data_IF_783005906339
#
_entry.id   IF_783005906339
#
_cell.length_a   1.000
_cell.length_b   1.000
_cell.length_c   1.000
_cell.angle_alpha   90.00
_cell.angle_beta   90.00
_cell.angle_gamma   90.00
#
_symmetry.space_group_name_H-M   'P 1'
#
loop_
_entity.id
_entity.type
_entity.pdbx_description
1 polymer ?
#
# COMPACT_ATOMS: atom_id res chain seq x y z
N UNK A 1 5.08 18.10 -8.36
CA UNK A 1 5.99 17.79 -10.31
C UNK A 1 6.86 18.82 -10.62
N UNK A 2 6.76 20.38 -10.58
CA UNK A 2 7.12 21.56 -11.39
C UNK A 2 8.83 21.59 -10.83
N UNK A 3 9.02 21.42 -9.50
CA UNK A 3 10.24 20.92 -8.67
C UNK A 3 11.29 20.20 -9.33
N UNK A 4 10.77 19.22 -9.58
CA UNK A 4 11.81 17.94 -10.39
C UNK A 4 12.23 18.36 -11.43
N UNK A 5 11.13 18.65 -12.59
CA UNK A 5 11.35 19.33 -14.07
C UNK A 5 12.73 20.61 -13.54
N UNK A 6 12.78 21.17 -12.89
CA UNK A 6 13.39 22.62 -12.42
C UNK A 6 14.73 22.02 -12.06
N UNK A 7 15.12 21.21 -11.44
CA UNK A 7 16.70 20.06 -11.51
C UNK A 7 16.97 19.11 -12.65
N UNK A 8 16.27 19.46 -13.39
CA UNK A 8 16.92 18.81 -15.07
C UNK A 8 16.36 17.37 -14.89
N UNK A 9 15.65 17.04 -14.32
CA UNK A 9 15.20 15.59 -14.07
C UNK A 9 14.14 15.24 -15.06
N UNK A 10 14.35 14.01 -16.00
CA UNK A 10 13.55 13.51 -17.18
C UNK A 10 12.19 13.42 -16.57
N UNK A 11 11.34 13.89 -15.99
CA UNK A 11 10.12 13.19 -15.41
C UNK A 11 9.04 11.91 -15.84
N UNK A 12 9.16 12.33 -17.10
CA UNK A 12 8.42 11.34 -18.25
C UNK A 12 9.30 9.64 -18.34
N UNK A 13 10.89 9.71 -18.13
CA UNK A 13 11.54 8.69 -18.15
C UNK A 13 11.70 8.23 -16.71
N UNK A 14 11.16 9.09 -15.68
CA UNK A 14 11.61 8.44 -14.22
C UNK A 14 10.23 7.55 -13.89
N UNK A 15 8.97 8.27 -14.49
CA UNK A 15 7.80 7.72 -14.51
C UNK A 15 7.64 6.40 -14.91
N UNK A 16 7.98 6.17 -16.15
CA UNK A 16 8.06 5.42 -17.38
C UNK A 16 8.89 4.03 -16.91
N UNK A 17 9.87 4.20 -16.51
CA UNK A 17 10.84 3.02 -15.15
C UNK A 17 10.20 2.85 -13.75
N UNK A 18 9.36 3.89 -13.15
CA UNK A 18 8.88 3.46 -11.98
C UNK A 18 8.06 2.50 -12.52
N UNK A 19 6.63 2.65 -13.86
CA UNK A 19 5.90 1.60 -14.08
C UNK A 19 6.30 0.15 -14.57
N UNK A 20 7.12 0.30 -15.22
CA UNK A 20 7.77 -1.06 -15.35
C UNK A 20 8.25 -1.54 -14.64
N UNK A 21 9.08 -1.05 -13.68
CA UNK A 21 9.43 -2.23 -12.37
C UNK A 21 8.44 -2.29 -11.19
N UNK A 22 7.17 -1.07 -11.59
CA UNK A 22 5.58 -1.76 -10.34
C UNK A 22 5.14 -3.22 -11.16
N UNK A 23 5.06 -3.27 -12.51
CA UNK A 23 4.56 -4.15 -13.58
C UNK A 23 5.32 -4.92 -13.64
N UNK A 24 6.17 -5.22 -13.48
CA UNK A 24 7.30 -6.18 -13.42
C UNK A 24 7.10 -7.47 -12.21
N UNK A 25 6.81 -6.51 -10.41
CA UNK A 25 6.68 -6.68 -9.62
C UNK A 25 5.59 -7.19 -9.29
N UNK A 26 4.02 -6.74 -9.63
CA UNK A 26 2.92 -7.11 -9.87
C UNK A 26 3.07 -8.68 -10.79
N UNK A 27 3.51 -8.88 -11.56
CA UNK A 27 3.93 -10.06 -12.31
C UNK A 27 3.84 -10.96 -11.52
N UNK A 28 5.11 -11.25 -10.82
CA UNK A 28 5.63 -11.94 -9.83
C UNK A 28 4.42 -12.02 -8.84
N UNK A 29 3.94 -11.05 -8.01
CA UNK A 29 3.35 -11.39 -6.96
C UNK A 29 1.91 -12.03 -7.84
N UNK A 30 1.44 -11.69 -8.60
CA UNK A 30 0.19 -12.51 -9.53
C UNK A 30 0.31 -14.19 -9.43
N UNK A 31 1.85 -14.32 -9.80
CA UNK A 31 1.93 -15.57 -9.85
C UNK A 31 2.45 -16.43 -8.73
N UNK A 32 2.43 -15.60 -7.63
CA UNK A 32 2.96 -16.15 -6.13
C UNK A 32 1.20 -16.62 -5.73
N UNK A 33 0.62 -15.63 -6.07
CA UNK A 33 -0.52 -15.48 -5.23
C UNK A 33 -1.61 -16.90 -5.65
N UNK A 34 -1.50 -16.96 -7.28
CA UNK A 34 -2.16 -17.67 -7.77
C UNK A 34 -1.60 -19.19 -7.28
N UNK A 35 -0.28 -19.65 -7.14
CA UNK A 35 0.25 -20.84 -7.07
C UNK A 35 -0.50 -20.98 -5.38
N UNK A 36 -0.50 -20.01 -4.55
CA UNK A 36 -1.01 -20.06 -2.95
C UNK A 36 -2.45 -20.05 -2.61
N UNK A 37 -3.23 -19.62 -3.66
CA UNK A 37 -4.74 -19.96 -3.65
C UNK A 37 -4.78 -21.29 -4.69
N UNK A 38 -4.17 -21.74 -4.56
CA UNK A 38 -4.24 -22.89 -5.98
C UNK A 38 -5.43 -22.52 -6.99
N UNK A 39 -5.95 -21.33 -7.01
CA UNK A 39 -7.10 -20.95 -7.89
C UNK A 39 -7.04 -19.27 -8.55
N UNK A 40 -7.43 -19.41 -9.88
CA UNK A 40 -7.26 -18.59 -10.72
C UNK A 40 -8.85 -17.24 -10.80
N UNK A 41 -9.32 -16.85 -9.54
CA UNK A 41 -10.44 -16.52 -9.96
C UNK A 41 -10.39 -15.41 -9.38
N UNK A 42 -10.71 -14.14 -10.84
CA UNK A 42 -10.61 -12.63 -10.56
C UNK A 42 -11.33 -12.82 -9.27
N UNK A 43 -12.63 -13.18 -8.76
CA UNK A 43 -12.91 -12.27 -7.30
C UNK A 43 -12.05 -12.34 -6.29
N UNK A 44 -11.36 -13.54 -6.00
CA UNK A 44 -10.15 -13.67 -4.83
C UNK A 44 -9.60 -12.42 -4.88
N UNK A 45 -9.03 -11.75 -6.58
CA UNK A 45 -8.19 -10.91 -6.14
C UNK A 45 -8.24 -9.24 -6.25
N UNK A 46 -10.12 -9.38 -6.18
CA UNK A 46 -10.92 -7.97 -5.78
C UNK A 46 -10.26 -7.50 -4.60
N UNK A 47 -9.94 -6.24 -4.69
CA UNK A 47 -9.62 -5.87 -3.15
C UNK A 47 -8.05 -5.60 -2.72
N UNK A 48 -7.23 -6.51 -3.56
CA UNK A 48 -5.80 -6.55 -3.60
C UNK A 48 -5.07 -5.12 -3.60
N UNK A 49 -5.66 -4.31 -4.78
CA UNK A 49 -5.47 -2.99 -4.53
C UNK A 49 -5.36 -2.13 -3.94
N UNK A 50 -6.34 -2.25 -2.99
CA UNK A 50 -7.08 -0.96 -1.21
C UNK A 50 -6.02 -1.60 -0.38
N UNK A 51 -5.90 -3.44 -0.46
CA UNK A 51 -5.13 -3.47 0.92
C UNK A 51 -3.21 -3.04 0.13
N UNK A 52 -3.00 -3.27 -0.87
CA UNK A 52 -1.29 -2.63 -1.27
C UNK A 52 -1.58 -1.08 -0.76
N UNK A 53 -2.46 -0.08 -1.12
CA UNK A 53 -2.34 0.90 -0.72
C UNK A 53 -2.16 1.14 0.44
N UNK A 54 -3.29 0.38 1.34
CA UNK A 54 -2.74 0.44 3.21
C UNK A 54 -1.42 0.16 3.40
N UNK A 55 -0.86 -0.89 2.89
CA UNK A 55 0.21 -1.54 3.07
C UNK A 55 1.47 -0.12 3.27
N UNK A 56 1.41 0.48 2.37
CA UNK A 56 2.56 1.48 1.95
C UNK A 56 2.24 2.58 2.66
N UNK A 57 1.41 2.87 2.84
CA UNK A 57 0.48 3.86 3.86
C UNK A 57 0.99 3.95 5.42
N UNK A 58 0.40 2.25 6.10
CA UNK A 58 1.04 1.83 7.15
C UNK A 58 2.21 1.84 7.41
N UNK A 59 3.12 1.91 6.03
CA UNK A 59 4.35 1.83 5.98
C UNK A 59 5.22 3.15 6.25
N UNK A 60 4.43 3.90 6.37
CA UNK A 60 4.71 5.51 6.12
C UNK A 60 4.72 6.28 4.84
N UNK A 61 4.74 5.97 4.18
CA UNK A 61 4.13 6.69 2.62
C UNK A 61 3.19 7.46 2.17
N UNK A 62 3.40 8.83 2.28
CA UNK A 62 2.84 10.17 2.19
C UNK A 62 1.79 9.83 0.83
N UNK A 63 0.38 9.51 0.81
CA UNK A 63 -0.48 9.57 -0.33
C UNK A 63 -0.44 11.12 -1.31
N UNK A 64 -0.08 11.95 -0.66
CA UNK A 64 0.09 13.42 -1.20
C UNK A 64 1.49 13.02 -1.85
N UNK A 65 2.97 12.25 -1.73
CA UNK A 65 3.75 12.46 -2.31
C UNK A 65 4.74 13.33 -1.72
N UNK A 66 6.52 12.90 -1.77
CA UNK A 66 7.13 13.71 -1.48
C UNK A 66 8.49 12.79 -0.65
N UNK A 67 7.33 11.77 0.22
CA UNK A 67 8.02 10.59 1.09
C UNK A 67 7.71 9.30 0.88
N UNK A 68 8.12 8.61 0.95
CA UNK A 68 8.29 7.08 0.60
C UNK A 68 9.10 6.53 1.05
N UNK A 69 9.33 4.82 2.26
CA UNK A 69 10.38 4.55 2.60
C UNK A 69 9.81 2.64 2.12
N UNK A 70 10.42 2.17 1.32
CA UNK A 70 10.14 0.94 0.86
C UNK A 70 10.40 -0.02 1.82
N UNK A 71 11.70 0.22 3.19
CA UNK A 71 11.89 -0.72 4.01
C UNK A 71 10.18 -0.52 5.19
N UNK A 72 9.61 0.56 5.10
CA UNK A 72 8.56 1.05 6.03
C UNK A 72 7.43 -0.27 5.45
N UNK A 73 7.21 0.67 3.80
CA UNK A 73 6.18 -0.75 3.17
C UNK A 73 6.59 -2.41 3.62
N UNK A 74 7.55 -2.71 3.69
CA UNK A 74 7.54 -4.06 4.23
C UNK A 74 7.23 -4.47 5.80
N UNK A 75 7.63 -3.57 6.57
CA UNK A 75 6.82 -4.31 7.51
C UNK A 75 5.64 -3.74 8.17
N UNK A 76 5.10 -2.70 6.83
CA UNK A 76 3.50 -2.68 6.99
C UNK A 76 2.44 -3.95 6.26
N UNK A 77 3.25 -4.58 5.01
CA UNK A 77 2.89 -5.61 4.69
C UNK A 77 2.89 -6.88 6.06
N UNK A 78 3.88 -6.86 6.61
CA UNK A 78 4.25 -8.00 8.01
C UNK A 78 3.32 -7.62 9.04
N UNK A 79 3.06 -6.23 9.24
CA UNK A 79 1.75 -6.14 10.66
C UNK A 79 0.46 -6.76 10.17
N UNK A 80 -0.34 -5.91 9.03
CA UNK A 80 -1.71 -6.16 8.10
C UNK A 80 -1.35 -7.83 8.00
N UNK A 81 -0.50 -8.21 7.45
CA UNK A 81 -0.59 -9.89 7.38
C UNK A 81 -0.96 -10.63 8.58
N UNK A 82 -0.13 -10.29 9.56
CA UNK A 82 -0.14 -10.92 10.65
C UNK A 82 -2.11 -10.82 11.33
N UNK A 83 -2.29 -9.27 11.40
CA UNK A 83 -3.72 -8.82 11.59
C UNK A 83 -4.61 -9.50 11.05
N UNK A 84 -4.71 -9.76 9.35
CA UNK A 84 -5.11 -10.73 8.69
C UNK A 84 -5.79 -11.92 8.77
N UNK A 85 -4.49 -12.33 9.27
CA UNK A 85 -4.16 -14.27 9.67
C UNK A 85 -4.74 -14.41 11.45
N UNK A 86 -4.50 -13.38 12.03
CA UNK A 86 -4.96 -13.80 13.30
C UNK A 86 -6.84 -13.25 13.23
N UNK A 87 -7.41 -12.31 12.45
CA UNK A 87 -8.93 -12.36 12.40
C UNK A 87 -9.32 -13.63 11.76
N UNK A 88 -9.13 -14.14 10.55
CA UNK A 88 -9.21 -15.30 9.83
C UNK A 88 -9.35 -16.51 10.95
N UNK A 89 -8.25 -16.79 11.82
CA UNK A 89 -7.92 -17.84 12.60
C UNK A 89 -9.17 -17.90 13.96
N UNK A 90 -9.60 -16.90 13.62
CA UNK A 90 -10.11 -16.73 15.35
C UNK A 90 -11.84 -17.16 14.88
N UNK A 91 -12.27 -17.44 13.12
CA UNK A 91 -13.12 -18.28 12.79
C UNK A 91 -15.06 -17.94 13.31
N UNK A 92 -15.25 -17.05 14.28
CA UNK A 92 -16.24 -17.08 14.37
C UNK A 92 -16.75 -15.10 13.62
N UNK A 93 -15.84 -15.02 12.92
CA UNK A 93 -16.11 -13.90 12.67
C UNK A 93 -16.55 -13.96 10.85
N UNK A 94 -17.46 -13.07 10.25
CA UNK A 94 -17.64 -13.34 8.58
C UNK A 94 -16.55 -13.42 7.79
N UNK A 95 -16.06 -13.79 6.77
CA UNK A 95 -14.95 -13.32 5.65
C UNK A 95 -14.86 -12.06 5.55
N UNK A 96 -15.60 -10.92 5.48
CA UNK A 96 -16.04 -9.81 5.23
C UNK A 96 -15.03 -9.02 6.13
N UNK A 97 -14.64 -9.18 7.76
CA UNK A 97 -14.44 -8.29 8.38
C UNK A 97 -12.53 -8.26 8.38
N UNK A 98 -11.98 -8.79 7.84
CA UNK A 98 -10.81 -8.01 7.74
C UNK A 98 -10.45 -7.07 6.67
N UNK A 99 -11.57 -6.87 5.42
CA UNK A 99 -11.73 -6.08 5.12
C UNK A 99 -11.88 -4.82 5.52
N UNK A 100 -12.87 -5.04 6.38
CA UNK A 100 -13.38 -3.47 6.74
C UNK A 100 -12.21 -2.99 8.35
N UNK A 101 -11.77 -4.45 8.61
CA UNK A 101 -10.23 -3.74 10.07
C UNK A 101 -8.99 -3.31 8.61
N UNK A 102 -9.11 -3.31 7.54
CA UNK A 102 -8.17 -3.41 6.79
C UNK A 102 -8.47 -1.69 6.61
N UNK A 103 -9.82 -1.23 5.96
CA UNK A 103 -9.95 -0.05 5.67
C UNK A 103 -9.87 0.98 6.75
N UNK A 104 -10.66 0.72 8.01
CA UNK A 104 -10.54 1.06 9.15
C UNK A 104 -9.51 2.21 9.55
N UNK A 105 -8.08 1.04 9.54
CA UNK A 105 -6.53 1.24 9.86
C UNK A 105 -6.02 2.41 8.65
N UNK A 106 -6.57 2.00 7.34
CA UNK A 106 -6.22 2.79 6.32
C UNK A 106 -6.82 4.57 6.96
N UNK A 107 -8.06 4.50 6.92
CA UNK A 107 -8.50 5.75 7.35
C UNK A 107 -7.60 6.72 8.41
N UNK A 108 -7.50 5.56 9.64
CA UNK A 108 -6.65 6.28 10.52
C UNK A 108 -5.59 6.84 10.35
N UNK A 109 -4.68 5.89 9.66
CA UNK A 109 -3.07 6.44 9.15
C UNK A 109 -3.17 7.92 8.40
N UNK A 110 -4.37 7.31 7.51
CA UNK A 110 -4.59 9.06 6.51
C UNK A 110 -4.63 10.42 7.29
N UNK A 111 -5.84 10.00 8.24
CA UNK A 111 -5.42 11.11 9.41
C UNK A 111 -4.40 11.28 10.22
N UNK A 112 -4.13 10.58 10.58
CA UNK A 112 -2.73 10.53 11.36
C UNK A 112 -1.46 11.27 10.28
N UNK A 113 -1.62 10.68 9.16
CA UNK A 113 -0.48 11.55 8.44
C UNK A 113 -0.44 13.36 7.69
N UNK A 114 -2.18 13.29 7.72
CA UNK A 114 -2.79 14.76 7.32
C UNK A 114 -2.61 15.47 8.36
N UNK A 115 -2.34 15.13 9.55
CA UNK A 115 -2.03 15.85 10.62
C UNK A 115 -1.10 16.61 10.61
N UNK A 116 0.38 15.37 10.45
CA UNK A 116 1.44 15.50 11.00
C UNK A 116 1.74 16.30 9.28
N UNK A 117 1.25 16.65 8.32
CA UNK A 117 1.59 17.32 7.38
C UNK A 117 1.21 18.54 8.02
N UNK A 118 -0.06 18.95 8.21
CA UNK A 118 -0.04 20.31 8.77
C UNK A 118 0.72 20.91 9.53
N UNK A 119 0.87 20.04 10.73
CA UNK A 119 1.78 20.78 11.67
C UNK A 119 3.33 20.45 11.34
N UNK A 120 3.93 19.95 10.54
CA UNK A 120 5.42 20.50 9.80
C UNK A 120 4.94 21.40 8.77
N UNK A 121 3.90 21.59 8.29
CA UNK A 121 3.60 23.17 7.12
C UNK A 121 3.60 24.35 8.50
N UNK A 122 3.03 24.05 9.78
CA UNK A 122 3.03 25.46 10.68
C UNK A 122 4.23 25.85 11.22
N UNK A 123 5.07 24.91 10.98
CA UNK A 123 6.60 25.17 11.77
C UNK A 123 7.76 25.47 11.27
N UNK A 124 7.26 25.79 9.71
CA UNK A 124 8.07 26.35 8.96
C UNK A 124 7.97 27.87 8.61
#
# INVERSE_FOLDING_TARGET
MQSAAMMGLNVKLTKMKAYILSSFLCSIGGICYCLNTMQGSVQQASGLEMDAIAYSVIGGTLLTGGVGNVIGSFFGVLINGTISTIVKTNGKLASSWPNILTAALLCFFIVLQSIFAKIKEKSK
#
